data_IF_820855787163
#
_entry.id   IF_820855787163
#
_cell.length_a   1.000
_cell.length_b   1.000
_cell.length_c   1.000
_cell.angle_alpha   90.00
_cell.angle_beta   90.00
_cell.angle_gamma   90.00
#
_symmetry.space_group_name_H-M   'P 1'
#
loop_
_entity.id
_entity.type
_entity.pdbx_description
1 polymer ?
#
# COMPACT_ATOMS: atom_id res chain seq x y z
N UNK A 1 6.02 -17.09 -30.55
CA UNK A 1 7.27 -16.41 -30.80
C UNK A 1 6.92 -14.96 -30.78
N UNK A 2 7.97 -14.34 -30.37
CA UNK A 2 9.10 -13.18 -30.60
C UNK A 2 9.95 -12.92 -29.32
N UNK A 3 11.14 -12.83 -29.87
CA UNK A 3 11.93 -12.73 -28.70
C UNK A 3 12.31 -11.63 -27.71
N UNK A 4 12.97 -11.44 -26.25
CA UNK A 4 13.36 -11.10 -25.76
C UNK A 4 14.72 -10.76 -25.78
N UNK A 5 14.90 -9.47 -26.57
CA UNK A 5 16.53 -9.14 -26.70
C UNK A 5 17.27 -9.18 -25.27
N UNK A 6 17.89 -9.07 -24.51
CA UNK A 6 18.81 -9.02 -23.66
C UNK A 6 19.65 -8.18 -24.10
N UNK A 7 19.65 -7.02 -23.54
CA UNK A 7 20.25 -5.31 -23.28
C UNK A 7 20.91 -5.37 -22.21
N UNK A 8 22.68 -6.02 -22.10
CA UNK A 8 23.32 -5.62 -21.29
C UNK A 8 23.90 -4.25 -20.95
N UNK A 9 23.60 -3.28 -20.25
CA UNK A 9 24.16 -1.79 -20.80
C UNK A 9 25.53 -1.58 -19.15
N UNK A 10 26.48 -2.25 -19.85
CA UNK A 10 27.86 -1.49 -19.05
C UNK A 10 28.06 -0.17 -19.46
N UNK A 11 28.80 0.49 -18.85
CA UNK A 11 29.43 2.09 -18.94
C UNK A 11 30.34 1.76 -19.77
N UNK A 12 30.14 3.01 -20.52
CA UNK A 12 31.09 4.07 -20.70
C UNK A 12 30.89 5.30 -21.61
N UNK A 13 31.89 6.08 -21.59
CA UNK A 13 31.97 7.24 -21.80
C UNK A 13 31.79 8.10 -23.26
N UNK A 14 31.51 10.10 -23.14
CA UNK A 14 31.90 10.27 -24.30
C UNK A 14 31.69 11.07 -25.39
N UNK A 15 31.19 12.03 -25.62
CA UNK A 15 31.26 13.32 -26.47
C UNK A 15 30.07 13.71 -27.49
N UNK A 16 29.54 14.38 -26.85
CA UNK A 16 29.29 15.69 -28.54
C UNK A 16 28.64 15.50 -29.42
N UNK A 17 27.99 15.61 -30.36
CA UNK A 17 27.44 16.83 -30.99
C UNK A 17 25.76 17.27 -30.83
N UNK A 18 25.81 18.67 -31.36
CA UNK A 18 24.50 19.38 -31.79
C UNK A 18 24.18 18.67 -33.10
N UNK A 19 23.24 19.05 -33.38
CA UNK A 19 22.42 20.08 -34.39
C UNK A 19 20.76 20.56 -33.81
N UNK A 20 20.41 21.76 -34.18
CA UNK A 20 19.48 22.50 -33.83
C UNK A 20 18.70 22.47 -35.32
N UNK A 21 17.25 22.43 -35.20
CA UNK A 21 16.80 23.55 -36.33
C UNK A 21 14.94 23.26 -35.71
N UNK A 22 14.58 24.65 -36.38
CA UNK A 22 13.83 25.22 -35.91
C UNK A 22 12.10 25.02 -36.29
N UNK A 23 11.12 25.05 -35.69
CA UNK A 23 10.15 26.08 -36.33
C UNK A 23 9.43 26.58 -36.97
N UNK A 24 8.21 26.34 -37.29
CA UNK A 24 7.03 26.62 -38.22
C UNK A 24 5.59 26.52 -37.35
N UNK A 25 5.12 27.39 -36.37
CA UNK A 25 3.83 28.30 -36.92
C UNK A 25 2.59 27.53 -38.22
N UNK A 26 1.23 27.38 -37.48
CA UNK A 26 0.43 28.07 -38.15
C UNK A 26 -1.07 27.74 -37.73
N UNK A 27 -2.03 28.04 -36.84
CA UNK A 27 -3.32 28.31 -36.51
C UNK A 27 -4.06 27.38 -37.89
N UNK A 28 -4.80 26.97 -37.44
CA UNK A 28 -6.24 27.39 -37.69
C UNK A 28 -7.59 26.72 -36.81
N UNK A 29 -8.62 27.71 -36.21
CA UNK A 29 -9.56 27.26 -36.03
C UNK A 29 -11.00 26.20 -37.04
N UNK A 30 -11.31 25.46 -36.77
CA UNK A 30 -12.98 25.15 -37.59
C UNK A 30 -13.73 24.58 -36.18
N UNK A 31 -15.21 24.87 -35.78
CA UNK A 31 -16.19 24.55 -35.08
C UNK A 31 -16.98 24.01 -36.17
N UNK A 32 -17.45 22.46 -35.99
CA UNK A 32 -18.84 21.88 -36.59
C UNK A 32 -19.47 20.84 -35.77
N UNK A 33 -20.64 21.75 -35.69
CA UNK A 33 -21.69 20.31 -34.82
C UNK A 33 -22.16 19.94 -35.87
N UNK A 34 -22.20 18.36 -35.16
CA UNK A 34 -23.05 17.77 -35.65
C UNK A 34 -23.58 16.59 -35.28
N UNK A 35 -24.64 16.43 -34.26
CA UNK A 35 -25.67 15.65 -33.77
C UNK A 35 -26.03 14.29 -34.59
N UNK A 36 -25.48 13.08 -34.04
CA UNK A 36 -26.01 11.77 -34.71
C UNK A 36 -26.94 10.78 -33.42
N UNK A 37 -27.81 10.51 -33.69
CA UNK A 37 -28.89 9.98 -32.57
C UNK A 37 -29.17 8.38 -33.40
N UNK A 38 -28.88 7.40 -32.38
CA UNK A 38 -29.16 6.37 -32.51
C UNK A 38 -29.59 5.43 -31.05
N UNK A 39 -30.21 5.26 -30.11
CA UNK A 39 -31.36 4.41 -30.16
C UNK A 39 -31.29 3.01 -30.22
N UNK A 40 -32.08 2.42 -29.31
CA UNK A 40 -32.34 0.43 -29.42
C UNK A 40 -31.49 -0.28 -29.69
N UNK A 41 -31.52 -1.46 -29.40
CA UNK A 41 -31.85 -2.37 -28.15
C UNK A 41 -32.20 -3.74 -27.96
N UNK A 42 -31.54 -4.86 -27.31
CA UNK A 42 -31.60 -5.76 -26.75
C UNK A 42 -30.69 -6.04 -25.52
N UNK A 43 -30.77 -7.21 -24.90
CA UNK A 43 -32.04 -7.93 -24.29
C UNK A 43 -31.88 -9.07 -23.49
N UNK A 44 -32.61 -8.97 -22.13
CA UNK A 44 -32.65 -10.22 -21.18
C UNK A 44 -31.64 -10.71 -20.42
N UNK A 45 -31.64 -10.94 -19.03
CA UNK A 45 -32.93 -11.75 -18.33
C UNK A 45 -33.07 -11.87 -16.96
N UNK A 46 -34.25 -12.14 -16.19
CA UNK A 46 -34.42 -12.41 -14.91
C UNK A 46 -34.05 -12.28 -13.80
N UNK A 47 -34.90 -12.06 -13.02
CA UNK A 47 -34.63 -12.42 -11.54
C UNK A 47 -35.27 -11.87 -10.31
N UNK A 48 -36.74 -11.52 -10.42
CA UNK A 48 -37.73 -12.37 -9.57
C UNK A 48 -37.25 -12.50 -7.68
N UNK A 49 -37.92 -11.73 -7.07
CA UNK A 49 -37.57 -11.68 -5.71
C UNK A 49 -39.27 -10.86 -5.20
N UNK A 50 -39.80 -11.71 -4.76
CA UNK A 50 -41.19 -11.54 -3.55
C UNK A 50 -41.52 -11.15 -2.43
N UNK A 51 -42.24 -10.21 -2.95
CA UNK A 51 -42.62 -9.16 -1.45
C UNK A 51 -44.06 -10.20 -0.30
N UNK A 52 -44.22 -10.35 0.46
CA UNK A 52 -45.31 -10.23 1.24
C UNK A 52 -45.01 -10.30 2.43
N UNK A 53 -45.48 -9.85 3.49
CA UNK A 53 -46.91 -9.47 3.87
C UNK A 53 -47.65 -9.41 5.00
N UNK A 54 -47.82 -8.95 5.98
CA UNK A 54 -48.49 -8.74 7.36
C UNK A 54 -47.71 -8.60 8.63
N UNK A 55 -48.45 -7.82 9.62
CA UNK A 55 -49.75 -7.45 10.08
C UNK A 55 -50.01 -7.27 11.18
N UNK A 56 -50.49 -6.25 12.23
CA UNK A 56 -51.43 -6.57 13.02
C UNK A 56 -50.61 -6.60 14.73
N UNK A 57 -51.24 -5.43 15.49
CA UNK A 57 -51.15 -5.79 16.91
C UNK A 57 -50.73 -4.53 17.41
N UNK A 58 -51.70 -3.46 17.86
CA UNK A 58 -51.91 -2.69 19.03
C UNK A 58 -51.70 -3.54 20.06
N UNK A 59 -51.61 -2.44 21.36
CA UNK A 59 -52.08 -2.40 22.88
C UNK A 59 -51.41 -1.89 23.55
N UNK A 60 -52.38 -0.85 24.36
CA UNK A 60 -51.26 0.41 25.16
C UNK A 60 -51.87 -0.21 26.48
N UNK A 61 -51.01 0.09 27.14
CA UNK A 61 -51.16 0.25 28.62
C UNK A 61 -50.54 1.57 29.29
N UNK A 62 -51.09 2.07 30.24
CA UNK A 62 -50.03 3.42 31.44
C UNK A 62 -49.74 3.29 32.25
N UNK A 63 -48.96 4.16 32.94
CA UNK A 63 -48.68 4.10 34.41
C UNK A 63 -47.48 3.32 34.72
N UNK A 64 -46.51 4.33 35.47
CA UNK A 64 -46.56 4.93 36.84
C UNK A 64 -45.26 5.92 37.18
N UNK A 65 -45.53 6.65 36.86
CA UNK A 65 -44.58 8.24 37.20
C UNK A 65 -43.79 7.42 38.34
N UNK A 66 -42.22 7.32 38.33
CA UNK A 66 -41.62 7.49 39.32
C UNK A 66 -40.28 8.44 39.35
N UNK A 67 -40.25 9.28 39.61
CA UNK A 67 -39.65 10.82 40.01
C UNK A 67 -38.46 10.59 40.91
N UNK A 68 -37.25 10.60 40.28
CA UNK A 68 -36.06 10.39 41.06
C UNK A 68 -35.24 11.75 40.73
N UNK A 69 -35.00 12.63 41.74
CA UNK A 69 -34.32 13.48 41.76
C UNK A 69 -32.63 13.04 41.75
N UNK A 70 -32.22 13.82 39.99
CA UNK A 70 -30.83 14.44 40.31
C UNK A 70 -29.73 13.57 40.79
N UNK A 71 -28.77 13.22 40.18
CA UNK A 71 -27.71 14.04 40.49
C UNK A 71 -26.72 14.35 38.31
N UNK A 72 -26.54 15.61 38.25
CA UNK A 72 -25.83 15.88 36.93
C UNK A 72 -24.46 15.41 37.02
N UNK A 73 -23.96 15.06 36.63
CA UNK A 73 -22.17 14.70 36.36
C UNK A 73 -21.91 16.01 35.74
N UNK A 74 -21.46 16.85 36.01
CA UNK A 74 -20.79 17.95 36.12
C UNK A 74 -19.52 17.75 35.39
N UNK A 75 -19.34 17.26 33.93
CA UNK A 75 -18.48 17.68 33.36
C UNK A 75 -18.73 18.82 32.37
N UNK A 76 -17.26 19.78 32.67
CA UNK A 76 -17.23 20.91 32.51
C UNK A 76 -17.14 20.39 30.44
N UNK A 77 -17.78 20.88 29.63
CA UNK A 77 -17.64 21.02 28.37
C UNK A 77 -16.00 22.03 28.16
N UNK A 78 -15.24 20.99 28.21
CA UNK A 78 -14.28 21.93 27.99
C UNK A 78 -14.56 22.25 26.24
N UNK A 79 -14.55 23.31 26.49
CA UNK A 79 -14.59 24.50 24.59
C UNK A 79 -13.59 23.35 24.23
N UNK A 80 -13.68 22.56 23.54
CA UNK A 80 -12.55 22.08 22.08
C UNK A 80 -12.04 23.43 21.36
N UNK A 81 -10.96 24.27 21.89
CA UNK A 81 -10.14 25.20 20.87
C UNK A 81 -10.30 24.25 19.80
N UNK A 82 -11.23 24.62 18.50
CA UNK A 82 -10.52 24.06 17.22
C UNK A 82 -9.17 24.54 17.12
N UNK A 83 -8.38 24.19 17.98
CA UNK A 83 -6.66 24.50 17.14
C UNK A 83 -6.68 23.79 15.59
N UNK A 84 -7.08 25.13 14.93
CA UNK A 84 -6.70 25.46 13.63
C UNK A 84 -5.57 24.78 13.04
N UNK A 85 -5.17 23.47 13.47
CA UNK A 85 -3.99 23.04 12.75
C UNK A 85 -2.74 23.78 11.94
N UNK A 86 -2.45 25.01 12.29
CA UNK A 86 -1.25 25.24 11.17
C UNK A 86 -0.39 24.76 11.19
N UNK A 87 -0.69 24.03 9.28
CA UNK A 87 0.24 22.72 8.97
C UNK A 87 1.14 23.72 8.71
N UNK A 88 2.27 23.67 9.73
CA UNK A 88 3.51 23.66 9.34
C UNK A 88 4.14 22.12 8.78
N UNK A 89 4.50 22.56 7.64
CA UNK A 89 4.89 21.10 7.42
C UNK A 89 6.11 20.46 6.98
N UNK A 90 5.89 20.09 8.14
CA UNK A 90 7.05 19.34 9.63
C UNK A 90 6.92 18.22 8.91
N UNK A 91 8.55 17.46 9.04
CA UNK A 91 8.72 16.08 9.02
C UNK A 91 7.72 15.09 9.43
N UNK A 92 7.19 14.48 8.95
CA UNK A 92 5.70 13.48 9.07
C UNK A 92 6.75 12.23 9.87
N UNK A 93 6.11 12.11 11.64
CA UNK A 93 7.30 10.88 11.42
C UNK A 93 6.51 9.40 11.49
N UNK A 94 7.84 8.51 11.11
CA UNK A 94 6.83 6.99 10.90
C UNK A 94 6.29 6.58 11.39
N UNK A 95 6.70 6.56 13.01
CA UNK A 95 5.76 6.03 14.28
C UNK A 95 4.73 6.37 14.58
N UNK A 96 4.48 7.50 14.04
CA UNK A 96 2.88 7.98 14.59
C UNK A 96 2.15 7.85 13.25
N UNK A 97 2.40 7.28 12.06
CA UNK A 97 1.99 7.05 10.82
C UNK A 97 1.17 5.45 10.90
N UNK A 98 1.99 4.36 11.99
CA UNK A 98 1.61 3.32 12.18
C UNK A 98 0.74 2.92 12.63
N UNK A 99 -0.06 3.95 13.87
CA UNK A 99 -1.01 3.51 14.89
C UNK A 99 -2.71 3.70 13.76
N UNK A 100 -2.54 4.77 12.73
CA UNK A 100 -3.56 5.16 11.83
C UNK A 100 -4.26 4.17 11.20
N UNK A 101 -5.47 4.18 10.53
CA UNK A 101 -6.38 3.26 10.20
C UNK A 101 -5.88 3.64 8.19
N UNK A 102 -5.81 2.69 7.52
CA UNK A 102 -5.53 2.87 6.33
C UNK A 102 -6.47 4.08 5.49
N UNK A 103 -7.61 4.04 6.35
CA UNK A 103 -9.13 4.94 5.11
C UNK A 103 -7.85 6.60 6.18
N UNK A 104 -7.35 6.90 7.31
CA UNK A 104 -6.70 7.98 7.18
C UNK A 104 -5.62 8.29 6.22
N UNK A 105 -4.85 7.08 6.07
CA UNK A 105 -3.91 7.32 5.57
C UNK A 105 -3.51 7.64 4.12
N UNK A 106 -4.94 7.03 3.28
CA UNK A 106 -5.15 7.36 2.30
C UNK A 106 -5.79 8.84 1.65
N UNK A 107 -6.23 9.24 2.88
CA UNK A 107 -6.93 10.90 2.64
C UNK A 107 -5.31 11.59 2.67
N UNK A 108 -4.70 11.53 3.91
CA UNK A 108 -3.58 12.16 3.78
C UNK A 108 -2.42 11.80 2.68
N UNK A 109 -2.51 10.98 2.19
CA UNK A 109 -1.78 10.93 0.63
C UNK A 109 -2.60 11.87 -0.34
N UNK A 110 -3.92 11.79 -0.43
CA UNK A 110 -4.51 12.53 -1.39
C UNK A 110 -4.50 14.07 -1.53
N UNK A 111 -4.13 14.81 0.15
CA UNK A 111 -4.01 16.14 0.20
C UNK A 111 -2.18 16.18 0.03
N UNK A 112 -1.52 15.67 0.01
CA UNK A 112 0.00 15.71 -0.09
C UNK A 112 0.27 15.52 -1.45
N UNK A 113 -0.62 14.94 -2.28
CA UNK A 113 -0.45 15.13 -3.41
C UNK A 113 -0.83 16.22 -4.09
N UNK A 114 -1.93 16.55 -3.75
CA UNK A 114 -2.63 17.65 -3.72
C UNK A 114 -2.12 19.29 -3.67
N UNK A 115 -0.90 18.99 -2.43
CA UNK A 115 -0.28 19.94 -2.48
C UNK A 115 0.41 20.05 -3.46
N UNK A 116 2.01 18.78 -3.65
CA UNK A 116 2.54 18.52 -4.44
C UNK A 116 2.22 19.21 -6.01
N UNK A 117 1.11 19.00 -5.88
CA UNK A 117 0.60 19.45 -7.70
C UNK A 117 1.01 21.10 -7.93
N UNK A 118 -0.01 21.73 -6.97
CA UNK A 118 0.27 22.92 -6.31
C UNK A 118 1.74 23.79 -6.34
N UNK A 119 2.50 23.23 -5.61
CA UNK A 119 3.92 23.31 -5.49
C UNK A 119 4.98 23.49 -6.97
N UNK A 120 4.48 22.25 -7.47
CA UNK A 120 4.79 22.17 -8.80
C UNK A 120 4.50 23.03 -9.80
N UNK A 121 3.28 23.70 -9.78
CA UNK A 121 2.43 24.69 -11.03
C UNK A 121 3.65 26.04 -10.30
N UNK A 122 3.75 26.51 -8.95
CA UNK A 122 4.26 27.34 -8.48
C UNK A 122 5.95 27.64 -8.78
N UNK A 123 6.70 26.22 -8.78
CA UNK A 123 7.62 26.29 -9.60
C UNK A 123 7.76 26.91 -11.02
N UNK A 124 6.89 26.28 -11.69
CA UNK A 124 6.70 26.85 -13.48
C UNK A 124 6.68 28.16 -12.91
N UNK A 125 5.89 28.95 -12.24
CA UNK A 125 5.61 30.24 -12.45
C UNK A 125 6.44 31.33 -11.56
N UNK A 126 7.87 30.91 -11.69
CA UNK A 126 8.70 31.54 -10.89
C UNK A 126 8.18 32.28 -9.31
N UNK A 127 7.56 31.10 -8.57
CA UNK A 127 6.80 31.30 -6.91
C UNK A 127 8.27 31.95 -6.05
N UNK A 128 7.55 32.19 -4.76
CA UNK A 128 8.61 32.64 -3.85
C UNK A 128 9.38 31.31 -3.21
N UNK A 129 10.64 31.46 -2.65
CA UNK A 129 11.57 30.59 -2.57
C UNK A 129 11.15 29.39 -1.14
N UNK A 130 9.94 30.48 0.06
CA UNK A 130 9.76 29.40 0.70
C UNK A 130 8.48 28.18 0.47
N UNK A 131 8.27 28.47 -0.70
CA UNK A 131 7.39 27.19 -1.22
C UNK A 131 8.19 26.36 -1.71
N UNK A 132 9.21 26.98 -2.77
CA UNK A 132 10.09 25.85 -3.56
C UNK A 132 10.86 24.83 -2.11
N UNK A 133 11.31 25.12 -0.93
CA UNK A 133 12.04 24.57 -0.04
C UNK A 133 10.72 23.61 0.22
N UNK A 134 10.01 23.62 -0.03
CA UNK A 134 8.57 22.39 0.64
C UNK A 134 8.73 20.90 0.10
N UNK A 135 9.02 21.05 -1.08
CA UNK A 135 8.79 20.44 -2.16
C UNK A 135 9.59 18.77 -1.90
N UNK A 136 10.85 18.97 -1.14
CA UNK A 136 11.66 18.21 -0.65
C UNK A 136 10.81 17.32 0.28
N UNK A 137 10.30 18.22 1.02
CA UNK A 137 9.58 17.83 2.57
C UNK A 137 8.40 16.44 2.34
N UNK A 138 7.93 17.51 1.08
CA UNK A 138 6.27 16.96 0.87
C UNK A 138 7.00 15.62 -0.11
N UNK A 139 7.94 15.66 -0.80
CA UNK A 139 7.72 14.37 -1.48
C UNK A 139 8.37 13.24 -0.27
N UNK A 140 8.95 13.69 0.58
CA UNK A 140 9.58 12.82 1.70
C UNK A 140 8.64 12.04 2.39
N UNK A 141 7.86 13.03 2.60
CA UNK A 141 6.29 12.76 3.65
C UNK A 141 5.18 11.83 2.81
N UNK A 142 4.92 12.14 1.72
CA UNK A 142 4.05 11.32 0.52
C UNK A 142 4.93 9.39 0.76
N UNK A 143 6.83 9.36 0.57
CA UNK A 143 6.71 8.04 0.58
C UNK A 143 6.87 7.45 1.82
N UNK A 144 6.79 8.23 2.83
CA UNK A 144 6.70 7.94 4.33
C UNK A 144 5.12 6.91 4.45
N UNK A 145 4.02 7.74 3.64
CA UNK A 145 2.67 7.08 3.88
C UNK A 145 2.64 6.11 2.97
N UNK A 146 3.45 5.97 1.97
CA UNK A 146 3.07 4.85 0.53
C UNK A 146 3.98 3.52 1.47
N UNK A 147 5.11 3.67 1.99
CA UNK A 147 6.16 3.04 3.00
C UNK A 147 4.80 2.58 3.81
N UNK A 148 4.34 3.07 4.86
CA UNK A 148 3.81 2.35 5.91
C UNK A 148 2.39 1.62 5.18
N UNK A 149 1.57 2.16 4.31
CA UNK A 149 0.87 1.39 3.91
C UNK A 149 1.25 0.15 3.11
N UNK A 150 2.42 0.03 2.52
CA UNK A 150 2.81 -1.05 1.74
C UNK A 150 3.31 -2.23 3.03
N UNK A 151 3.99 -1.29 3.98
CA UNK A 151 4.53 -2.61 5.40
C UNK A 151 3.06 -3.25 5.53
N UNK A 152 2.18 -2.56 5.88
CA UNK A 152 0.63 -2.81 6.65
C UNK A 152 0.14 -4.08 5.76
N UNK A 153 0.42 -3.60 4.00
CA UNK A 153 -0.36 -4.58 3.23
C UNK A 153 0.40 -5.82 3.18
N UNK A 154 1.43 -5.60 3.18
CA UNK A 154 2.49 -6.68 3.13
C UNK A 154 2.91 -7.80 4.52
N UNK A 155 2.23 -7.09 5.90
CA UNK A 155 2.22 -7.91 6.80
C UNK A 155 1.12 -8.55 6.99
N UNK A 156 -0.11 -8.30 6.82
CA UNK A 156 -1.76 -8.92 6.44
C UNK A 156 -1.17 -9.71 5.67
N UNK A 157 -0.59 -9.83 4.21
CA UNK A 157 -0.65 -10.68 3.05
C UNK A 157 0.33 -12.05 3.43
N UNK A 158 1.52 -11.45 4.08
CA UNK A 158 2.63 -12.39 4.43
C UNK A 158 1.34 -13.64 6.11
N UNK A 159 0.49 -13.09 6.95
CA UNK A 159 0.26 -13.69 8.09
C UNK A 159 -1.19 -14.42 7.27
N UNK A 160 -1.51 -13.60 6.30
CA UNK A 160 -2.41 -14.73 5.35
C UNK A 160 -2.27 -16.00 4.21
N UNK A 161 -1.34 -16.02 4.52
CA UNK A 161 -0.02 -16.78 3.59
C UNK A 161 0.73 -17.58 4.60
N UNK A 162 0.73 -17.27 5.62
CA UNK A 162 1.67 -18.34 6.71
C UNK A 162 1.08 -20.05 6.63
N UNK A 163 2.24 -20.81 6.65
CA UNK A 163 2.30 -22.20 6.53
C UNK A 163 1.28 -22.82 5.46
N UNK A 164 1.39 -22.19 4.55
CA UNK A 164 0.58 -22.57 3.05
C UNK A 164 1.85 -23.06 2.49
N UNK A 165 1.60 -23.93 1.75
CA UNK A 165 3.00 -24.69 0.77
C UNK A 165 2.96 -23.81 -0.50
N UNK A 166 2.20 -23.57 -0.91
CA UNK A 166 2.18 -22.59 -2.13
C UNK A 166 2.20 -20.96 -1.86
N UNK A 167 3.09 -20.16 -1.46
CA UNK A 167 3.37 -18.62 -1.22
C UNK A 167 3.62 -18.11 -2.68
N UNK A 168 3.00 -17.03 -2.64
CA UNK A 168 3.08 -16.17 -3.48
C UNK A 168 4.48 -15.64 -3.92
N UNK A 169 5.23 -15.60 -5.24
CA UNK A 169 6.73 -15.46 -5.57
C UNK A 169 7.24 -13.62 -4.89
N UNK A 170 6.26 -13.00 -4.54
CA UNK A 170 6.73 -11.35 -3.90
C UNK A 170 7.09 -11.91 -2.43
N UNK A 171 6.16 -12.35 -1.75
CA UNK A 171 6.55 -13.22 -0.03
C UNK A 171 7.80 -14.17 -0.10
N UNK A 172 8.30 -14.82 -1.10
CA UNK A 172 9.25 -15.51 -1.35
C UNK A 172 10.38 -15.29 -0.81
N UNK A 173 11.14 -15.42 -0.06
CA UNK A 173 12.75 -15.56 0.74
C UNK A 173 14.10 -15.00 -0.68
N UNK A 174 14.11 -14.01 -0.14
CA UNK A 174 15.10 -14.02 -1.41
C UNK A 174 16.74 -14.14 -1.33
N UNK A 175 16.95 -15.32 -1.89
CA UNK A 175 17.76 -16.21 -1.60
C UNK A 175 18.50 -16.12 -3.47
N UNK A 176 19.63 -16.49 -3.35
CA UNK A 176 20.73 -16.90 -4.74
C UNK A 176 19.66 -18.45 -5.25
N UNK A 177 19.96 -18.21 -6.93
CA UNK A 177 19.24 -19.82 -7.54
C UNK A 177 20.03 -20.86 -6.88
N UNK A 178 21.04 -20.76 -6.69
CA UNK A 178 21.72 -21.95 -6.25
C UNK A 178 21.48 -22.58 -5.13
N UNK A 179 20.93 -22.01 -3.61
CA UNK A 179 20.31 -22.01 -2.39
C UNK A 179 19.13 -22.57 -2.64
N UNK A 180 18.29 -21.81 -3.73
CA UNK A 180 17.32 -22.35 -3.62
C UNK A 180 17.05 -23.80 -4.44
N UNK A 181 17.72 -24.08 -5.17
CA UNK A 181 17.98 -25.69 -5.34
C UNK A 181 18.54 -26.79 -4.87
N UNK A 182 19.41 -26.18 -4.09
CA UNK A 182 20.06 -26.92 -2.93
C UNK A 182 19.19 -27.94 -2.03
N UNK A 183 19.44 -29.10 -1.86
CA UNK A 183 18.75 -29.88 -0.98
C UNK A 183 18.47 -29.39 0.63
N UNK A 184 17.80 -30.12 0.98
CA UNK A 184 17.12 -29.19 2.61
C UNK A 184 18.54 -29.90 3.34
N UNK A 185 18.77 -29.57 4.55
CA UNK A 185 19.59 -29.92 5.58
C UNK A 185 19.38 -31.30 5.99
N UNK A 186 18.03 -31.72 5.96
CA UNK A 186 17.57 -33.03 6.91
C UNK A 186 17.82 -34.09 5.18
N UNK A 187 17.73 -34.06 4.40
CA UNK A 187 18.26 -34.75 3.45
C UNK A 187 19.52 -34.95 2.87
N UNK A 188 20.57 -33.61 3.13
CA UNK A 188 21.65 -33.90 3.34
C UNK A 188 22.55 -34.59 4.27
N UNK A 189 21.73 -34.11 5.67
CA UNK A 189 22.09 -35.23 6.93
C UNK A 189 21.09 -36.79 6.63
N UNK A 190 20.29 -37.35 6.13
CA UNK A 190 19.74 -38.50 5.52
C UNK A 190 20.36 -39.61 5.63
N UNK A 191 20.91 -40.03 6.43
CA UNK A 191 21.51 -40.98 6.61
C UNK A 191 21.02 -42.63 6.23
N UNK A 192 21.23 -43.31 5.90
CA UNK A 192 20.62 -44.89 5.93
C UNK A 192 20.44 -45.60 7.42
N UNK A 193 19.44 -46.57 7.70
CA UNK A 193 19.05 -46.87 8.67
C UNK A 193 20.76 -47.55 8.85
N UNK A 194 21.14 -48.65 7.90
CA UNK A 194 22.48 -49.25 8.34
C UNK A 194 23.33 -48.68 8.89
N UNK A 195 23.66 -47.51 8.08
CA UNK A 195 25.07 -45.51 8.46
C UNK A 195 24.28 -45.69 10.08
N UNK A 196 23.43 -45.28 9.59
CA UNK A 196 22.84 -44.95 11.63
C UNK A 196 23.21 -45.83 12.50
N UNK A 197 22.92 -47.37 12.34
CA UNK A 197 23.27 -47.98 13.15
C UNK A 197 24.71 -48.00 13.62
N UNK A 198 25.86 -48.49 12.28
CA UNK A 198 27.13 -48.25 12.30
C UNK A 198 27.43 -47.14 13.36
N UNK A 199 26.68 -45.80 12.83
CA UNK A 199 27.40 -44.47 13.41
C UNK A 199 27.55 -44.35 14.96
N UNK A 200 25.75 -45.02 15.29
CA UNK A 200 25.65 -45.60 16.91
C UNK A 200 26.84 -46.53 17.38
N UNK A 201 26.59 -47.23 17.17
CA UNK A 201 27.55 -48.35 17.33
C UNK A 201 29.17 -47.96 17.76
N UNK A 202 29.92 -47.36 16.93
CA UNK A 202 31.15 -46.98 16.40
C UNK A 202 31.22 -45.62 16.25
N UNK A 203 31.23 -44.73 17.43
CA UNK A 203 31.22 -43.08 17.44
C UNK A 203 32.70 -42.99 17.46
N UNK A 204 32.86 -41.93 16.42
CA UNK A 204 34.70 -41.12 16.62
C UNK A 204 35.09 -40.71 18.01
N UNK A 205 35.78 -41.67 18.56
CA UNK A 205 36.12 -41.55 19.85
C UNK A 205 37.55 -40.39 20.20
N UNK A 206 37.35 -39.39 21.18
CA UNK A 206 38.93 -38.52 21.24
C UNK A 206 39.56 -39.54 22.55
N UNK A 207 40.98 -39.60 22.01
CA UNK A 207 41.79 -40.08 22.66
C UNK A 207 43.09 -39.55 22.63
N UNK A 208 44.10 -39.64 23.62
CA UNK A 208 45.36 -39.36 23.54
C UNK A 208 46.45 -40.10 24.31
N UNK A 209 47.02 -40.38 23.39
CA UNK A 209 48.32 -41.18 24.40
C UNK A 209 49.37 -40.43 25.19
N UNK A 210 49.34 -41.14 26.09
CA UNK A 210 50.68 -40.29 27.45
C UNK A 210 51.64 -40.78 26.56
N UNK A 211 52.58 -39.72 26.85
CA UNK A 211 54.00 -39.17 27.03
C UNK A 211 54.71 -40.35 27.91
#
# INVERSE_FOLDING_TARGET
>A
MRPKEVICFCADAAESRLVSFRFVSSRLVVKVSTAICWAESSCRRSGLGMVLGGGGGALATAKVIAKKKQTKPNQKTHATHQHQHTQSTAKLKAHELRGQSKGDLTKQLTDLKNELTALRVAKVTGGAPNKLSKIKVVRKNIARVLTVIHQTQLSHLKEANKGNKHIPLDLRVKKTRAIRRALTKKQLAGVTEKEAKRNAYFPMRKYAVKA
#
